data_IF_060711433090
#
_entry.id   IF_060711433090
#
_cell.length_a   1.000
_cell.length_b   1.000
_cell.length_c   1.000
_cell.angle_alpha   90.00
_cell.angle_beta   90.00
_cell.angle_gamma   90.00
#
_symmetry.space_group_name_H-M   'P 1'
#
loop_
_entity.id
_entity.type
_entity.pdbx_description
1 polymer ?
#
# COMPACT_ATOMS: atom_id res chain seq x y z
N UNK A 1 -37.75 1.98 6.14
CA UNK A 1 -36.28 2.15 5.48
C UNK A 1 -36.19 1.50 4.42
N UNK A 2 -35.65 2.30 2.88
CA UNK A 2 -35.25 1.25 1.95
C UNK A 2 -33.89 2.15 1.54
N UNK A 3 -32.96 0.55 0.75
CA UNK A 3 -32.08 0.82 0.27
C UNK A 3 -31.87 1.95 -0.38
N UNK A 4 -31.03 2.56 -0.40
CA UNK A 4 -30.59 4.07 -1.95
C UNK A 4 -28.85 3.32 -1.83
N UNK A 5 -28.71 3.44 -3.34
CA UNK A 5 -27.39 3.55 -3.48
C UNK A 5 -27.00 4.78 -3.06
N UNK A 6 -24.91 4.39 -3.09
CA UNK A 6 -24.46 5.88 -2.86
C UNK A 6 -24.38 6.62 -4.13
N UNK A 7 -24.35 7.84 -4.28
CA UNK A 7 -24.28 8.58 -5.58
C UNK A 7 -22.99 9.53 -5.92
N UNK A 8 -22.22 9.18 -4.67
CA UNK A 8 -21.23 9.82 -4.35
C UNK A 8 -20.21 9.44 -3.61
N UNK A 9 -18.96 9.32 -3.72
CA UNK A 9 -17.61 9.09 -2.74
C UNK A 9 -18.01 9.86 -1.42
N UNK A 10 -17.80 9.44 -0.13
CA UNK A 10 -17.56 9.87 1.40
C UNK A 10 -15.88 9.35 1.98
N UNK A 11 -15.46 8.53 1.64
CA UNK A 11 -13.94 8.45 1.92
C UNK A 11 -13.02 7.43 0.92
N UNK A 12 -11.66 8.23 0.55
CA UNK A 12 -10.51 7.56 0.47
C UNK A 12 -9.80 7.36 1.66
N UNK A 13 -9.33 5.48 1.41
CA UNK A 13 -8.71 4.95 2.21
C UNK A 13 -7.07 4.69 1.30
N UNK A 14 -6.14 5.58 1.82
CA UNK A 14 -5.14 5.68 1.35
C UNK A 14 -4.39 4.52 1.88
N UNK A 15 -3.19 4.16 1.45
CA UNK A 15 -1.91 3.59 1.68
C UNK A 15 -0.77 4.53 1.99
N UNK A 16 0.15 4.29 2.58
CA UNK A 16 1.14 5.44 2.94
C UNK A 16 2.66 5.31 2.37
N UNK A 17 3.33 4.29 1.85
CA UNK A 17 4.76 3.92 1.14
C UNK A 17 4.47 4.11 -0.23
N UNK A 18 5.01 4.81 -1.18
CA UNK A 18 4.41 4.69 -2.50
C UNK A 18 3.14 5.34 -3.02
N UNK A 19 2.46 5.35 -1.63
CA UNK A 19 0.94 6.71 -2.06
C UNK A 19 0.94 7.56 -1.99
N UNK A 20 1.36 7.88 -0.54
CA UNK A 20 1.45 9.29 0.06
C UNK A 20 3.03 9.96 0.37
N UNK A 21 3.47 9.13 0.75
CA UNK A 21 4.81 8.60 1.24
C UNK A 21 6.00 7.99 1.01
N UNK A 22 7.26 8.65 0.71
CA UNK A 22 8.08 7.36 0.17
C UNK A 22 7.84 7.23 -1.17
N UNK A 23 7.94 7.79 -2.52
CA UNK A 23 8.28 7.70 -3.85
C UNK A 23 9.24 6.78 -3.95
N UNK A 24 8.73 5.61 -4.66
CA UNK A 24 9.22 4.28 -5.17
C UNK A 24 9.32 3.31 -4.09
N UNK A 25 8.69 3.42 -2.60
CA UNK A 25 8.25 2.44 -1.71
C UNK A 25 9.84 1.37 -0.90
N UNK A 26 10.65 2.41 -0.42
CA UNK A 26 11.86 2.02 -0.67
C UNK A 26 12.10 1.90 0.82
N UNK A 27 11.39 2.23 2.27
CA UNK A 27 11.83 2.18 3.29
C UNK A 27 11.60 0.95 3.82
N UNK A 28 10.59 -0.01 3.47
CA UNK A 28 10.75 -1.43 3.85
C UNK A 28 11.66 -2.13 3.34
N UNK A 29 12.02 -2.19 1.88
CA UNK A 29 12.80 -2.77 1.14
C UNK A 29 14.45 -3.24 1.10
N UNK A 30 14.65 -2.13 1.58
CA UNK A 30 16.19 -2.19 2.23
C UNK A 30 16.51 -2.86 3.82
N UNK A 31 15.41 -2.82 4.33
CA UNK A 31 15.75 -3.49 6.15
C UNK A 31 15.00 -4.85 5.36
N UNK A 32 14.76 -5.45 4.69
CA UNK A 32 14.27 -6.93 4.53
C UNK A 32 15.70 -7.63 4.14
N UNK A 33 16.68 -6.73 3.01
CA UNK A 33 17.65 -7.19 2.88
C UNK A 33 18.65 -7.04 4.02
N UNK A 34 18.85 -6.30 5.36
CA UNK A 34 19.59 -6.44 6.10
C UNK A 34 19.32 -6.73 7.32
N UNK A 35 18.30 -7.64 7.65
CA UNK A 35 17.55 -8.62 8.20
C UNK A 35 17.90 -9.87 7.99
N UNK A 36 17.60 -10.12 6.42
CA UNK A 36 17.94 -11.52 6.34
C UNK A 36 19.62 -11.66 6.22
N UNK A 37 19.97 -10.61 5.95
CA UNK A 37 21.53 -11.14 6.03
C UNK A 37 22.26 -11.28 7.41
N UNK A 38 20.95 -10.60 8.61
CA UNK A 38 21.91 -11.33 10.03
C UNK A 38 22.07 -12.78 10.27
N UNK A 39 20.76 -13.39 9.69
CA UNK A 39 20.77 -14.54 9.49
C UNK A 39 21.71 -15.36 8.85
N UNK A 40 23.21 -14.93 7.87
CA UNK A 40 23.61 -15.35 6.86
C UNK A 40 22.42 -16.20 5.40
N UNK A 41 21.53 -15.01 5.69
CA UNK A 41 20.38 -15.31 4.09
C UNK A 41 20.51 -14.27 3.54
N UNK A 42 20.89 -14.15 2.08
CA UNK A 42 20.97 -13.36 0.99
C UNK A 42 19.52 -13.41 0.77
N UNK A 43 18.86 -11.93 0.62
CA UNK A 43 17.92 -12.31 0.05
C UNK A 43 18.09 -10.37 -1.16
N UNK A 44 17.89 -10.46 -2.24
CA UNK A 44 18.27 -9.35 -3.04
C UNK A 44 17.04 -8.63 -3.19
N UNK A 45 17.07 -6.53 -3.24
CA UNK A 45 16.18 -6.11 -3.60
C UNK A 45 15.16 -6.52 -4.32
N UNK A 46 15.16 -6.94 -5.50
CA UNK A 46 13.93 -7.42 -6.08
C UNK A 46 13.31 -8.66 -5.49
N UNK A 47 14.09 -9.40 -4.82
CA UNK A 47 13.36 -10.61 -4.26
C UNK A 47 12.18 -9.61 -3.12
N UNK A 48 12.87 -8.80 -2.17
CA UNK A 48 12.46 -7.94 -1.22
C UNK A 48 11.36 -7.18 -1.54
N UNK A 49 10.97 -6.89 -2.55
CA UNK A 49 9.85 -6.24 -3.32
C UNK A 49 8.62 -6.90 -4.24
N UNK A 50 8.81 -8.44 -3.77
CA UNK A 50 7.94 -9.62 -4.46
C UNK A 50 6.47 -9.10 -3.43
N UNK A 51 7.04 -9.45 -2.33
CA UNK A 51 5.26 -9.25 -1.04
C UNK A 51 5.07 -8.47 -0.97
N UNK A 52 5.36 -7.11 -1.17
CA UNK A 52 4.96 -5.98 -0.50
C UNK A 52 3.76 -5.88 -0.78
N UNK A 53 3.09 -4.67 0.34
CA UNK A 53 1.68 -4.19 0.94
C UNK A 53 1.18 -5.77 2.04
N UNK A 54 2.22 -6.42 2.35
CA UNK A 54 1.66 -7.47 3.32
C UNK A 54 1.70 -6.89 4.49
N UNK A 55 1.50 -7.26 5.02
CA UNK A 55 1.88 -7.46 7.28
C UNK A 55 3.36 -8.02 6.99
N UNK A 56 4.26 -7.51 8.04
CA UNK A 56 5.49 -7.41 8.09
C UNK A 56 5.74 -9.27 8.09
N UNK A 57 4.90 -9.49 9.46
CA UNK A 57 5.35 -10.92 9.42
C UNK A 57 5.18 -11.78 8.24
N UNK A 58 3.91 -11.85 7.98
CA UNK A 58 3.18 -12.45 6.65
C UNK A 58 4.34 -12.08 5.05
N UNK A 59 5.10 -11.30 4.92
CA UNK A 59 6.03 -10.32 4.28
C UNK A 59 7.10 -11.31 4.27
N UNK A 60 7.76 -11.78 5.34
CA UNK A 60 8.95 -12.38 6.32
C UNK A 60 8.35 -14.33 5.78
N UNK A 61 7.61 -14.56 5.86
CA UNK A 61 7.34 -15.85 5.65
C UNK A 61 6.93 -16.08 4.03
N UNK A 62 6.38 -15.22 3.15
CA UNK A 62 6.14 -15.06 2.08
C UNK A 62 7.40 -15.45 1.46
N UNK A 63 8.55 -14.47 1.64
CA UNK A 63 10.29 -14.59 1.19
C UNK A 63 10.74 -15.99 1.84
N UNK A 64 10.75 -16.00 2.87
CA UNK A 64 10.84 -17.82 3.13
C UNK A 64 10.11 -18.67 2.31
N UNK A 65 8.94 -18.52 1.78
CA UNK A 65 8.12 -19.37 1.05
C UNK A 65 8.87 -19.35 -0.36
N UNK A 66 9.76 -18.39 -0.64
CA UNK A 66 10.11 -18.75 -2.10
C UNK A 66 11.25 -19.51 -2.17
N UNK A 67 10.88 -20.17 -3.21
CA UNK A 67 12.07 -21.61 -3.59
C UNK A 67 13.46 -21.36 -3.40
N UNK A 68 13.98 -20.36 -3.94
CA UNK A 68 15.64 -19.66 -4.14
C UNK A 68 16.13 -19.52 -2.66
N UNK A 69 15.11 -18.56 -1.49
CA UNK A 69 15.29 -18.04 -0.32
C UNK A 69 15.70 -18.72 0.57
N UNK A 70 14.60 -20.16 0.55
CA UNK A 70 14.19 -21.56 1.20
C UNK A 70 15.81 -22.12 0.89
N UNK A 71 16.08 -22.20 -0.25
CA UNK A 71 17.24 -22.83 -0.74
C UNK A 71 18.66 -22.44 0.24
N UNK A 72 18.73 -21.34 -0.04
CA UNK A 72 19.94 -20.57 0.76
C UNK A 72 19.56 -20.32 2.41
N UNK A 73 18.36 -20.31 3.37
CA UNK A 73 17.93 -20.65 4.31
C UNK A 73 18.68 -22.11 4.66
N UNK A 74 18.00 -23.47 3.81
CA UNK A 74 18.67 -24.48 4.12
C UNK A 74 19.93 -24.84 4.07
N UNK A 75 21.03 -24.27 3.45
CA UNK A 75 22.47 -24.25 3.58
C UNK A 75 22.99 -23.64 4.20
N UNK A 76 22.25 -22.46 5.31
CA UNK A 76 23.00 -22.00 6.57
C UNK A 76 22.49 -22.99 7.51
N UNK A 77 21.22 -23.29 7.39
CA UNK A 77 20.65 -23.31 9.14
C UNK A 77 20.36 -25.63 8.55
N UNK A 78 20.15 -26.14 7.59
CA UNK A 78 19.89 -27.40 7.34
C UNK A 78 18.53 -28.09 7.25
N UNK A 79 17.83 -27.07 7.08
CA UNK A 79 16.46 -27.11 7.09
C UNK A 79 15.56 -26.20 6.55
N UNK A 80 14.33 -26.00 6.02
CA UNK A 80 13.57 -25.06 5.77
C UNK A 80 13.67 -24.12 7.13
N UNK A 81 12.79 -22.90 6.69
CA UNK A 81 12.55 -21.96 7.47
C UNK A 81 10.91 -22.01 8.12
N UNK A 82 10.86 -22.19 9.62
CA UNK A 82 9.67 -22.48 10.20
C UNK A 82 8.92 -21.00 11.25
N UNK A 83 7.63 -21.21 11.45
CA UNK A 83 7.62 -19.65 11.99
C UNK A 83 8.09 -19.53 13.01
N UNK A 84 9.17 -19.71 13.69
CA UNK A 84 9.92 -19.48 14.84
C UNK A 84 11.19 -18.64 14.10
N UNK A 85 11.24 -18.74 13.20
CA UNK A 85 12.60 -18.74 12.12
C UNK A 85 12.38 -16.83 11.55
N UNK A 86 10.79 -17.29 11.19
CA UNK A 86 10.15 -16.01 10.59
C UNK A 86 9.98 -14.54 12.05
N UNK A 87 9.49 -15.12 12.94
CA UNK A 87 9.26 -14.38 14.09
C UNK A 87 10.91 -13.93 14.86
N UNK A 88 11.95 -14.52 14.80
CA UNK A 88 13.27 -13.69 14.99
C UNK A 88 12.98 -12.97 13.89
N UNK A 89 13.37 -13.23 12.39
CA UNK A 89 13.77 -12.19 11.39
C UNK A 89 12.95 -10.91 11.67
N UNK A 90 11.58 -11.42 12.07
CA UNK A 90 10.73 -10.00 12.18
C UNK A 90 11.34 -9.31 13.66
N UNK A 91 11.81 -9.87 14.29
CA UNK A 91 12.00 -9.13 15.94
C UNK A 91 13.18 -8.53 15.53
N UNK A 92 13.91 -8.92 14.52
CA UNK A 92 15.20 -8.06 13.88
C UNK A 92 14.98 -7.18 13.11
N UNK A 93 14.06 -7.14 12.04
CA UNK A 93 13.35 -6.29 10.96
C UNK A 93 13.04 -5.00 11.72
N UNK A 94 12.29 -5.23 12.89
CA UNK A 94 11.31 -4.17 13.64
C UNK A 94 12.34 -3.08 14.11
N UNK A 95 13.26 -3.28 14.72
CA UNK A 95 14.08 -2.65 15.64
C UNK A 95 14.95 -1.25 14.01
N UNK A 96 15.75 -1.98 13.17
CA UNK A 96 15.92 -1.62 11.48
C UNK A 96 14.65 -0.68 11.40
N UNK A 97 13.86 -0.97 10.79
CA UNK A 97 12.54 -0.31 10.59
C UNK A 97 12.61 1.02 10.85
N UNK A 98 11.84 1.10 12.25
CA UNK A 98 12.11 2.41 13.14
C UNK A 98 13.19 3.16 13.02
N UNK A 99 14.36 2.38 13.26
CA UNK A 99 15.45 3.46 12.71
C UNK A 99 15.32 4.06 11.42
N UNK A 100 14.93 3.56 10.53
CA UNK A 100 15.05 3.94 9.04
C UNK A 100 14.05 4.95 8.83
N UNK A 101 13.09 5.11 9.15
CA UNK A 101 11.80 5.48 8.91
C UNK A 101 11.96 6.83 8.40
N UNK A 102 12.57 7.33 9.31
CA UNK A 102 12.84 9.16 9.25
C UNK A 102 13.13 9.68 7.90
N UNK A 103 14.30 8.26 7.25
CA UNK A 103 14.99 9.02 5.99
C UNK A 103 14.03 8.67 4.86
N UNK A 104 13.15 7.96 5.01
CA UNK A 104 11.84 7.53 3.75
C UNK A 104 10.46 8.06 4.43
N UNK A 105 10.12 9.14 4.75
CA UNK A 105 9.58 9.69 5.09
C UNK A 105 8.77 10.96 4.17
N UNK A 106 9.01 11.20 3.13
CA UNK A 106 8.97 12.28 2.66
C UNK A 106 7.66 12.19 1.41
N UNK A 107 7.21 13.20 1.59
CA UNK A 107 5.59 13.17 0.63
C UNK A 107 5.87 12.83 -0.82
N UNK A 108 5.16 12.28 -1.29
CA UNK A 108 4.99 12.13 -2.91
C UNK A 108 4.74 14.09 -3.15
N UNK A 109 5.56 14.25 -4.49
CA UNK A 109 5.45 15.62 -4.68
C UNK A 109 3.59 15.63 -5.54
N UNK A 110 2.96 17.07 -4.62
CA UNK A 110 1.51 16.62 -4.59
C UNK A 110 0.76 15.99 -4.17
N UNK A 111 0.83 15.40 -3.51
CA UNK A 111 -0.01 14.57 -2.50
C UNK A 111 -0.63 15.60 -1.69
N UNK A 112 -0.37 16.68 -1.31
CA UNK A 112 -1.06 17.53 -0.27
C UNK A 112 -1.82 18.39 -0.91
N UNK A 113 -1.89 18.65 -1.89
CA UNK A 113 -2.35 19.66 -2.81
C UNK A 113 -3.86 18.90 -3.21
N UNK A 114 -3.30 17.56 -3.86
CA UNK A 114 -4.46 16.70 -3.83
C UNK A 114 -5.24 16.43 -2.80
N UNK A 115 -4.75 15.99 -1.64
CA UNK A 115 -5.82 15.40 -0.55
C UNK A 115 -6.38 16.75 -0.21
N UNK A 116 -6.15 18.33 -0.30
CA UNK A 116 -6.63 19.26 0.43
C UNK A 116 -7.92 19.06 -0.59
N UNK A 117 -7.30 18.82 -1.53
CA UNK A 117 -9.22 19.15 -2.82
C UNK A 117 -10.02 17.98 -2.89
N UNK A 118 -9.63 17.52 -2.11
CA UNK A 118 -10.61 15.93 -2.07
C UNK A 118 -11.21 16.10 -0.55
N UNK A 119 -10.44 16.79 0.37
CA UNK A 119 -11.41 17.58 1.51
C UNK A 119 -12.39 18.18 1.17
N UNK A 120 -11.85 19.54 0.53
CA UNK A 120 -12.57 20.12 -0.32
C UNK A 120 -13.79 19.36 -0.76
N UNK A 121 -13.63 18.85 -1.37
CA UNK A 121 -14.79 18.08 -2.17
C UNK A 121 -15.78 17.25 -1.22
N UNK A 122 -15.33 17.05 -0.04
CA UNK A 122 -16.01 15.95 1.37
C UNK A 122 -15.79 15.02 1.52
N UNK A 123 -14.68 14.48 1.30
CA UNK A 123 -13.81 13.42 1.37
C UNK A 123 -13.38 13.09 2.42
N UNK A 124 -13.74 12.50 3.31
CA UNK A 124 -12.86 11.76 4.45
C UNK A 124 -11.75 10.65 4.32
N UNK A 125 -10.73 11.26 4.80
CA UNK A 125 -9.38 10.29 4.68
C UNK A 125 -9.09 9.49 5.27
N UNK A 126 -9.48 8.29 5.40
CA UNK A 126 -8.35 6.98 6.18
C UNK A 126 -7.36 6.30 4.97
N UNK A 127 -6.85 6.17 6.30
CA UNK A 127 -5.82 5.42 6.25
C UNK A 127 -5.39 3.82 6.27
N UNK A 128 -4.41 2.69 5.39
CA UNK A 128 -4.20 1.94 6.40
C UNK A 128 -2.52 1.65 5.63
N UNK A 129 -1.95 0.40 6.55
CA UNK A 129 -0.68 0.11 6.57
C UNK A 129 -0.33 -1.26 6.41
N UNK A 130 0.54 -2.10 5.94
CA UNK A 130 1.14 -2.96 5.95
C UNK A 130 1.90 -3.25 7.66
N UNK A 131 2.64 -1.79 7.98
CA UNK A 131 3.10 -1.23 9.13
C UNK A 131 2.13 -1.58 10.31
N UNK A 132 2.96 -2.46 11.78
CA UNK A 132 2.38 -2.18 12.91
C UNK A 132 2.25 -1.13 13.29
N UNK A 133 1.72 -0.90 14.58
CA UNK A 133 1.18 0.47 15.33
C UNK A 133 2.33 1.30 15.30
N UNK A 134 3.44 0.31 16.28
CA UNK A 134 4.49 1.36 16.63
C UNK A 134 5.55 1.67 15.60
N UNK A 135 5.30 1.48 14.74
CA UNK A 135 6.16 2.05 13.67
C UNK A 135 5.05 3.38 12.71
N UNK A 136 3.79 2.71 12.56
CA UNK A 136 2.62 4.11 11.82
C UNK A 136 3.06 4.72 13.30
N UNK A 137 3.04 4.73 14.66
CA UNK A 137 2.79 6.14 15.29
C UNK A 137 3.61 7.17 14.83
N UNK A 138 5.12 6.59 14.47
CA UNK A 138 5.98 7.04 14.01
C UNK A 138 6.07 7.98 12.91
N UNK A 139 5.51 7.11 11.71
CA UNK A 139 5.28 7.58 10.26
C UNK A 139 4.25 8.81 10.53
N UNK A 140 2.96 8.68 11.34
CA UNK A 140 2.17 9.77 11.45
C UNK A 140 2.97 10.95 12.30
N UNK A 141 3.76 10.83 13.05
CA UNK A 141 4.27 12.09 13.86
C UNK A 141 4.90 12.97 12.76
N UNK A 142 6.41 11.98 11.76
CA UNK A 142 6.95 12.80 10.58
C UNK A 142 5.76 13.20 9.72
N UNK A 143 4.77 12.52 9.18
CA UNK A 143 4.03 12.94 8.50
C UNK A 143 3.29 13.96 8.94
N UNK A 144 2.53 14.07 9.92
CA UNK A 144 1.85 15.25 10.42
C UNK A 144 2.84 16.66 10.10
N UNK A 145 4.45 16.53 10.64
CA UNK A 145 5.60 17.45 10.73
C UNK A 145 5.76 18.37 9.27
N UNK A 146 5.49 16.97 8.40
CA UNK A 146 4.74 17.68 6.65
C UNK A 146 3.63 18.20 6.37
N UNK A 147 2.81 18.23 7.54
CA UNK A 147 1.44 18.83 7.15
C UNK A 147 0.36 17.69 6.09
N UNK A 148 0.87 16.18 6.63
CA UNK A 148 0.08 15.13 5.96
C UNK A 148 -0.79 14.69 7.67
N UNK A 149 -2.15 14.75 7.28
CA UNK A 149 -3.26 14.66 8.63
C UNK A 149 -3.92 13.29 8.28
N UNK A 150 -3.69 12.05 8.36
CA UNK A 150 -5.18 11.40 8.20
C UNK A 150 -6.58 11.58 8.87
N UNK A 151 -7.38 11.17 8.98
CA UNK A 151 -8.97 11.35 9.32
C UNK A 151 -8.73 10.08 10.39
N UNK A 152 -8.36 8.87 9.79
CA UNK A 152 -8.03 7.62 10.49
C UNK A 152 -6.69 6.99 10.15
N UNK A 153 -6.08 6.06 10.78
CA UNK A 153 -4.95 5.26 10.62
C UNK A 153 -5.55 4.05 11.12
N UNK A 154 -4.72 2.93 10.54
CA UNK A 154 -5.24 1.17 10.62
C UNK A 154 -3.38 1.18 10.58
N UNK A 155 -2.85 0.57 11.24
CA UNK A 155 -1.99 -0.50 11.51
C UNK A 155 -2.43 -1.54 11.01
N UNK A 156 -1.77 -2.96 10.58
CA UNK A 156 -1.16 -4.07 10.49
C UNK A 156 -2.01 -5.06 11.54
N UNK A 157 -1.60 -4.53 12.29
CA UNK A 157 -1.48 -5.49 13.60
C UNK A 157 -2.72 -4.97 14.99
N UNK A 158 -3.33 -3.79 14.45
CA UNK A 158 -4.74 -3.33 14.97
C UNK A 158 -6.62 -4.36 14.53
N UNK A 159 -5.54 -5.05 13.86
CA UNK A 159 -7.09 -6.19 12.67
C UNK A 159 -6.35 -7.08 13.25
N UNK A 160 -7.65 -8.45 13.21
CA UNK A 160 -7.13 -9.83 13.03
C UNK A 160 -6.58 -10.57 12.00
N UNK A 161 -6.26 -9.37 10.93
CA UNK A 161 -6.23 -10.36 9.32
C UNK A 161 -5.80 -8.69 8.74
N UNK A 162 -4.08 -8.78 8.94
CA UNK A 162 -3.54 -7.54 7.47
C UNK A 162 -4.20 -7.77 6.27
N UNK A 163 -3.55 -6.62 4.63
CA UNK A 163 -3.65 -6.85 3.68
C UNK A 163 -3.37 -8.28 3.00
N UNK A 164 -3.79 -9.15 2.30
CA UNK A 164 -4.99 -8.55 1.44
C UNK A 164 -6.37 -8.58 1.90
N UNK A 165 -6.45 -9.18 3.37
CA UNK A 165 -7.67 -8.88 3.79
C UNK A 165 -8.52 -7.70 4.02
N UNK A 166 -9.93 -7.61 4.07
CA UNK A 166 -10.79 -6.27 4.18
C UNK A 166 -10.46 -5.53 5.04
N UNK A 167 -9.61 -6.35 6.05
CA UNK A 167 -10.10 -5.55 7.27
C UNK A 167 -9.53 -4.04 8.14
N UNK A 168 -8.28 -3.94 7.86
CA UNK A 168 -7.91 -2.32 7.81
C UNK A 168 -8.66 -1.48 6.81
N UNK A 169 -9.12 -2.02 5.77
CA UNK A 169 -10.37 -0.87 5.11
C UNK A 169 -11.67 -0.78 6.08
N UNK A 170 -12.20 -1.89 5.97
CA UNK A 170 -13.16 -1.57 6.54
C UNK A 170 -13.46 -1.09 8.31
N UNK A 171 -12.51 -1.23 8.92
CA UNK A 171 -11.99 -0.57 10.35
C UNK A 171 -12.17 0.82 10.11
N UNK A 172 -11.51 1.48 8.76
CA UNK A 172 -11.60 3.16 8.69
C UNK A 172 -12.82 3.37 8.46
N UNK A 173 -13.60 2.14 7.62
CA UNK A 173 -15.49 2.49 7.16
C UNK A 173 -15.83 3.02 8.62
N UNK A 174 -15.85 1.92 9.33
CA UNK A 174 -16.55 2.29 10.69
C UNK A 174 -15.78 3.44 11.82
N UNK A 175 -15.07 3.50 11.50
CA UNK A 175 -13.80 4.78 12.16
C UNK A 175 -14.86 5.76 11.70
N UNK A 176 -15.03 6.23 10.60
CA UNK A 176 -15.39 7.26 10.16
C UNK A 176 -16.76 7.60 9.30
N UNK A 177 -17.22 6.26 10.18
CA UNK A 177 -18.97 6.73 9.98
C UNK A 177 -19.35 7.05 8.53
N UNK A 178 -18.79 6.31 8.23
CA UNK A 178 -19.22 6.12 6.18
C UNK A 178 -20.74 5.21 6.03
N UNK A 179 -21.83 5.25 5.19
CA UNK A 179 -22.81 4.27 5.59
C UNK A 179 -22.89 3.31 4.20
N UNK A 180 -22.07 3.11 3.48
CA UNK A 180 -22.23 2.53 2.51
C UNK A 180 -20.41 2.11 1.64
N UNK A 181 -20.14 0.77 1.91
CA UNK A 181 -18.61 0.41 1.41
C UNK A 181 -18.53 1.16 0.31
N UNK A 182 -19.24 1.09 -0.66
CA UNK A 182 -19.36 1.18 -2.37
C UNK A 182 -19.06 2.53 -1.90
N UNK A 183 -19.26 3.60 -1.31
CA UNK A 183 -19.19 5.04 -1.08
C UNK A 183 -17.45 5.25 -0.61
N UNK A 184 -16.63 4.12 -0.96
CA UNK A 184 -15.44 4.35 -0.80
C UNK A 184 -14.37 4.04 -1.83
N UNK A 185 -13.35 4.67 -1.69
CA UNK A 185 -12.36 4.05 -2.61
C UNK A 185 -10.69 4.07 -1.75
N UNK A 186 -10.30 2.72 -2.08
CA UNK A 186 -9.26 1.90 -1.74
C UNK A 186 -8.03 2.94 -2.82
N UNK A 187 -6.72 3.24 -2.52
CA UNK A 187 -5.74 3.67 -3.10
C UNK A 187 -4.72 2.96 -2.64
N UNK A 188 -4.09 2.17 -3.71
CA UNK A 188 -3.09 1.24 -3.50
C UNK A 188 -2.12 1.51 -4.31
N UNK A 189 0.10 1.28 -4.05
CA UNK A 189 0.48 0.52 -4.93
C UNK A 189 1.30 -0.49 -5.31
N UNK A 190 0.63 -1.70 -4.25
CA UNK A 190 0.46 -3.07 -4.52
C UNK A 190 -0.60 -3.75 -4.46
N UNK A 191 -0.43 -5.05 -5.40
CA UNK A 191 -1.48 -5.94 -5.46
C UNK A 191 -2.36 -6.26 -3.59
N UNK A 192 -1.55 -7.18 -3.24
CA UNK A 192 -2.61 -6.83 -1.54
C UNK A 192 -3.38 -5.68 -0.90
N UNK A 193 -2.22 -4.06 -1.16
CA UNK A 193 -3.47 -3.31 -0.85
C UNK A 193 -4.91 -3.36 -1.86
N UNK A 194 -4.85 -3.50 -3.24
CA UNK A 194 -6.28 -3.89 -4.33
C UNK A 194 -7.06 -4.87 -3.81
N UNK A 195 -6.26 -5.47 -3.49
CA UNK A 195 -7.19 -6.80 -3.18
C UNK A 195 -7.84 -6.53 -1.67
N UNK A 196 -7.29 -5.85 -0.69
CA UNK A 196 -7.95 -5.55 -0.11
C UNK A 196 -9.26 -4.82 0.03
N UNK A 197 -8.78 -3.88 -0.74
CA UNK A 197 -9.93 -2.47 -1.28
C UNK A 197 -11.05 -3.42 -2.20
N UNK A 198 -11.15 -4.08 -2.96
CA UNK A 198 -12.02 -5.38 -3.85
C UNK A 198 -12.71 -6.52 -2.98
N UNK A 199 -12.16 -7.09 -1.88
CA UNK A 199 -12.68 -7.51 -0.83
C UNK A 199 -13.24 -6.84 0.15
N UNK A 200 -13.07 -5.68 0.04
CA UNK A 200 -14.05 -4.99 1.09
C UNK A 200 -15.53 -4.17 0.20
N UNK A 201 -15.29 -4.12 -0.96
CA UNK A 201 -16.35 -3.83 -1.62
C UNK A 201 -16.34 -2.12 -2.60
N UNK A 202 -15.20 -1.61 -1.89
CA UNK A 202 -15.11 -0.49 -2.40
C UNK A 202 -14.40 -0.31 -3.54
N UNK A 203 -14.71 0.97 -4.45
CA UNK A 203 -13.93 1.24 -5.53
C UNK A 203 -12.17 1.08 -5.29
N UNK A 204 -11.24 0.80 -6.14
CA UNK A 204 -9.95 0.42 -5.87
C UNK A 204 -9.37 1.40 -7.26
N UNK A 205 -8.08 1.77 -6.70
CA UNK A 205 -7.01 2.83 -7.67
C UNK A 205 -6.08 2.15 -7.47
N UNK A 206 -5.30 1.73 -7.98
CA UNK A 206 -3.61 1.20 -8.24
C UNK A 206 -2.74 2.23 -9.35
N UNK A 207 -2.19 2.47 -7.90
CA UNK A 207 -0.64 3.43 -8.23
C UNK A 207 0.22 2.58 -9.20
N UNK A 208 0.97 3.05 -10.29
CA UNK A 208 1.43 2.38 -11.08
C UNK A 208 2.60 3.02 -11.55
N UNK A 209 3.14 3.99 -11.05
CA UNK A 209 4.72 4.38 -11.07
C UNK A 209 5.11 5.13 -9.67
N UNK A 210 4.35 5.85 -8.64
CA UNK A 210 4.78 6.13 -7.32
C UNK A 210 5.49 5.22 -6.30
N UNK A 211 5.69 4.07 -6.61
CA UNK A 211 5.03 2.89 -5.71
C UNK A 211 6.16 1.50 -5.93
N UNK A 212 5.73 0.52 -5.12
CA UNK A 212 6.97 -0.84 -5.04
C UNK A 212 7.02 -1.16 -6.43
N UNK A 213 5.51 -1.45 -7.27
CA UNK A 213 6.39 -2.02 -8.50
C UNK A 213 6.98 -1.00 -9.67
N UNK A 214 7.49 0.27 -9.94
CA UNK A 214 8.28 0.85 -10.36
C UNK A 214 9.15 0.87 -9.99
N UNK A 215 9.90 1.10 -8.18
CA UNK A 215 10.48 0.93 -7.23
C UNK A 215 11.86 2.56 -7.77
N UNK A 216 11.66 3.08 -8.88
CA UNK A 216 12.63 4.46 -8.65
C UNK A 216 11.96 5.26 -8.03
N UNK A 217 13.31 6.70 -7.27
CA UNK A 217 12.94 7.51 -6.46
C UNK A 217 12.21 8.62 -7.11
N UNK A 218 12.15 9.84 -7.10
CA UNK A 218 11.26 10.18 -8.38
C UNK A 218 11.98 11.42 -9.07
N UNK A 219 12.91 11.75 -8.74
CA UNK A 219 14.27 12.02 -9.68
C UNK A 219 14.56 10.90 -10.90
N UNK A 220 14.45 9.64 -10.65
CA UNK A 220 14.76 8.41 -11.49
C UNK A 220 13.72 8.27 -12.65
N UNK A 221 12.19 8.72 -11.87
CA UNK A 221 11.06 8.40 -12.64
C UNK A 221 10.49 9.41 -13.56
N UNK A 222 11.39 10.77 -12.99
CA UNK A 222 11.69 12.02 -14.31
C UNK A 222 12.26 11.71 -15.17
N UNK A 223 13.75 11.19 -15.08
CA UNK A 223 14.25 10.97 -15.66
C UNK A 223 14.16 10.17 -17.01
N UNK A 224 13.52 8.82 -16.79
CA UNK A 224 12.82 8.07 -18.12
C UNK A 224 12.12 8.94 -18.58
N UNK A 225 12.58 8.06 -20.02
CA UNK A 225 12.49 8.41 -21.34
C UNK A 225 10.55 8.29 -21.94
N UNK A 226 10.05 8.21 -22.54
CA UNK A 226 8.43 8.16 -22.99
C UNK A 226 8.71 6.62 -23.06
N UNK A 227 9.05 6.16 -23.65
CA UNK A 227 9.31 5.12 -24.50
C UNK A 227 10.03 3.79 -23.17
N UNK A 228 10.46 4.08 -22.32
CA UNK A 228 10.81 3.20 -21.15
C UNK A 228 10.04 3.62 -20.27
N UNK A 229 9.33 4.49 -20.11
CA UNK A 229 8.00 4.85 -18.77
C UNK A 229 6.92 4.09 -19.48
N UNK A 230 6.80 4.06 -20.96
CA UNK A 230 5.14 3.49 -21.27
C UNK A 230 5.90 1.52 -21.28
N UNK A 231 6.75 1.30 -21.34
CA UNK A 231 7.27 0.00 -21.40
C UNK A 231 7.14 -0.45 -19.60
N UNK A 232 7.41 0.21 -19.30
CA UNK A 232 7.16 -0.21 -17.39
C UNK A 232 5.68 -0.16 -17.06
N UNK A 233 5.02 0.84 -17.71
CA UNK A 233 3.52 0.88 -17.26
C UNK A 233 2.86 -0.02 -17.85
N UNK A 234 3.20 -0.46 -18.93
CA UNK A 234 2.68 -1.63 -19.62
C UNK A 234 3.11 -3.31 -18.72
N UNK A 235 4.21 -3.36 -18.07
CA UNK A 235 4.69 -4.44 -17.08
C UNK A 235 4.09 -4.50 -15.83
N UNK A 236 3.53 -2.81 -15.50
CA UNK A 236 3.17 -3.05 -14.24
C UNK A 236 1.17 -3.57 -14.04
N UNK A 237 0.72 -2.94 -15.12
CA UNK A 237 -0.51 -3.25 -15.94
C UNK A 237 -0.68 -4.92 -15.76
N UNK A 238 0.11 -5.41 -15.96
CA UNK A 238 -0.01 -6.84 -16.32
C UNK A 238 0.13 -7.24 -14.78
N UNK A 239 1.00 -6.76 -13.91
CA UNK A 239 1.52 -7.10 -12.43
C UNK A 239 -0.26 -7.12 -11.68
N UNK A 240 -0.95 -6.10 -11.96
CA UNK A 240 -1.68 -5.72 -11.08
C UNK A 240 -3.22 -6.40 -12.32
N UNK A 241 -3.00 -7.16 -13.23
CA UNK A 241 -4.05 -7.65 -13.83
C UNK A 241 -5.28 -8.41 -13.12
N UNK A 242 -4.42 -9.85 -12.42
CA UNK A 242 -5.03 -10.49 -11.61
C UNK A 242 -5.81 -9.80 -10.52
N UNK A 243 -5.09 -8.93 -9.72
CA UNK A 243 -5.95 -8.05 -8.89
C UNK A 243 -7.60 -6.87 -9.10
N UNK A 244 -7.34 -7.15 -10.45
CA UNK A 244 -8.63 -6.27 -11.34
C UNK A 244 -8.54 -4.88 -10.63
N UNK A 245 -7.70 -3.84 -10.41
CA UNK A 245 -8.31 -2.53 -10.00
C UNK A 245 -9.49 -2.30 -10.89
N UNK A 246 -10.18 -1.13 -10.47
CA UNK A 246 -11.28 -0.21 -11.40
C UNK A 246 -10.57 0.55 -12.55
N UNK A 247 -9.61 1.30 -11.59
CA UNK A 247 -8.56 2.23 -12.53
C UNK A 247 -6.95 2.16 -11.94
N UNK A 248 -6.22 2.45 -13.22
CA UNK A 248 -4.93 2.58 -13.08
C UNK A 248 -5.25 3.68 -13.33
N UNK A 249 -3.51 4.45 -12.30
CA UNK A 249 -3.14 5.84 -12.43
C UNK A 249 -1.80 6.16 -12.17
N UNK A 250 -0.87 6.88 -12.81
CA UNK A 250 0.51 7.01 -12.42
C UNK A 250 1.43 7.66 -10.83
N UNK A 251 0.20 8.29 -10.40
CA UNK A 251 0.46 8.83 -9.10
C UNK A 251 -0.83 9.35 -8.23
N UNK A 252 -0.46 9.40 -6.94
CA UNK A 252 -1.82 10.17 -6.49
C UNK A 252 -2.01 11.52 -7.65
N UNK A 253 -1.26 12.03 -8.47
CA UNK A 253 -1.38 13.32 -8.18
C UNK A 253 -2.86 13.61 -9.79
N UNK A 254 -3.06 11.87 -10.18
CA UNK A 254 -4.39 11.67 -11.07
C UNK A 254 -5.38 11.41 -10.47
N UNK A 255 -5.56 10.90 -9.18
CA UNK A 255 -7.05 10.38 -8.32
C UNK A 255 -7.98 11.80 -8.57
N UNK A 256 -7.65 13.07 -8.57
CA UNK A 256 -9.22 13.88 -8.38
C UNK A 256 -10.17 13.55 -9.69
N UNK A 257 -9.11 13.38 -11.10
CA UNK A 257 -9.46 13.01 -12.46
C UNK A 257 -10.85 11.36 -12.17
N UNK A 258 -10.11 10.44 -11.60
CA UNK A 258 -10.87 9.16 -11.32
C UNK A 258 -11.41 9.87 -9.57
N UNK A 259 -11.81 10.27 -9.02
CA UNK A 259 -12.66 10.70 -8.02
C UNK A 259 -14.09 10.95 -8.64
N UNK A 260 -13.86 12.31 -9.75
CA UNK A 260 -14.75 12.86 -10.39
C UNK A 260 -15.09 11.47 -11.52
N UNK A 261 -14.95 10.77 -11.92
CA UNK A 261 -15.56 9.50 -12.62
C UNK A 261 -16.14 8.73 -12.01
N UNK A 262 -15.64 8.11 -11.03
CA UNK A 262 -16.57 7.57 -9.61
C UNK A 262 -18.03 7.91 -8.87
N UNK A 263 -17.73 9.12 -9.26
CA UNK A 263 -19.21 9.93 -9.22
C UNK A 263 -20.07 10.04 -10.06
N UNK A 264 -19.77 10.06 -10.99
CA UNK A 264 -20.58 10.17 -12.35
C UNK A 264 -21.12 8.65 -12.37
N UNK A 265 -20.57 7.48 -12.04
CA UNK A 265 -20.49 6.42 -12.09
C UNK A 265 -21.62 6.17 -11.52
N UNK A 266 -21.09 6.21 -9.90
CA UNK A 266 -22.11 6.10 -8.44
C UNK A 266 -23.79 6.77 -8.89
N UNK A 267 -23.55 8.15 -9.88
CA UNK A 267 -24.47 8.58 -9.74
C UNK A 267 -25.79 7.82 -11.13
N UNK A 268 -25.30 7.16 -11.57
CA UNK A 268 -25.51 6.51 -12.56
C UNK A 268 -25.86 4.80 -12.08
N UNK A 269 -25.89 4.56 -11.10
CA UNK A 269 -26.55 3.69 -10.08
C UNK A 269 -25.20 2.58 -10.24
N UNK A 270 -24.08 3.14 -11.11
CA UNK A 270 -23.05 1.70 -11.25
C UNK A 270 -22.31 0.98 -9.83
N UNK A 271 -21.81 0.47 -9.47
CA UNK A 271 -21.32 0.05 -7.96
C UNK A 271 -19.70 -0.93 -8.07
N UNK A 272 -19.28 -0.55 -7.45
CA UNK A 272 -17.56 -1.50 -7.78
C UNK A 272 -17.97 -2.67 -7.81
N UNK A 273 -18.51 -3.65 -7.78
CA UNK A 273 -18.83 -4.99 -7.66
C UNK A 273 -19.39 -5.31 -9.18
N UNK A 274 -19.49 -4.39 -9.56
CA UNK A 274 -20.53 -4.47 -11.28
C UNK A 274 -19.32 -4.94 -12.35
N UNK A 275 -17.84 -4.82 -12.00
CA UNK A 275 -16.77 -4.57 -12.55
C UNK A 275 -15.61 -5.59 -12.70
#
# INVERSE_FOLDING_TARGET
MNYNNPTQLQAAILDWAGTVVDFGSFAPTQIFVEAFAEFDVQVSIEEARGPMGMGKWDHIRTLCDVPEIAERYRKVFGRTPTDDDVTAIYNRFMPLQIEKIAVHSALIPGALDTLTGLRQDGLKIGSCSGYPKVVMDKVVELAAQNGYVADHVVATDETPNGRPWPAQALANVIALGIDDVAACVKVDDTVPGILEGRRAGMWTVALVCSGNALGLTWEGFRALSAEKLESERQRIHALFAGSRPHYLIDTINDLPEVIADINRRLAKGEMPQAF
#
